data_IF_312619963155
#
_entry.id   IF_312619963155
#
_cell.length_a   1.000
_cell.length_b   1.000
_cell.length_c   1.000
_cell.angle_alpha   90.00
_cell.angle_beta   90.00
_cell.angle_gamma   90.00
#
_symmetry.space_group_name_H-M   'P 1'
#
loop_
_entity.id
_entity.type
_entity.pdbx_description
1 polymer ?
#
# COMPACT_ATOMS: atom_id res chain seq x y z
N UNK A 1 9.97 -24.57 -14.59
CA UNK A 1 10.96 -23.85 -13.52
C UNK A 1 9.43 -22.85 -13.15
N UNK A 2 8.81 -22.83 -12.17
CA UNK A 2 7.61 -21.72 -11.75
C UNK A 2 8.05 -20.70 -11.01
N UNK A 3 8.04 -19.90 -12.22
CA UNK A 3 8.45 -18.37 -11.34
C UNK A 3 7.96 -18.04 -10.15
N UNK A 4 7.95 -18.09 -9.32
CA UNK A 4 7.32 -17.61 -7.96
C UNK A 4 7.48 -15.80 -8.65
N UNK A 5 6.48 -15.47 -8.81
CA UNK A 5 5.79 -14.05 -8.75
C UNK A 5 6.22 -13.56 -7.51
N UNK A 6 7.34 -12.86 -7.40
CA UNK A 6 7.48 -12.11 -5.85
C UNK A 6 5.67 -10.89 -6.05
N UNK A 7 5.22 -11.22 -5.15
CA UNK A 7 4.22 -10.49 -5.08
C UNK A 7 4.21 -8.77 -4.41
N UNK A 8 5.33 -8.26 -5.96
CA UNK A 8 5.41 -7.11 -5.21
C UNK A 8 4.48 -6.05 -6.06
N UNK A 9 4.75 -4.87 -5.47
CA UNK A 9 3.28 -4.00 -6.25
C UNK A 9 2.21 -4.59 -5.50
N UNK A 10 2.02 -5.32 -3.79
CA UNK A 10 0.91 -5.14 -3.29
C UNK A 10 1.58 -5.08 -1.79
N UNK A 11 1.01 -4.06 -0.87
CA UNK A 11 0.94 -3.99 0.53
C UNK A 11 0.92 -4.93 1.44
N UNK A 12 1.76 -5.25 2.18
CA UNK A 12 1.82 -6.53 2.97
C UNK A 12 0.59 -5.93 4.15
N UNK A 13 0.52 -4.94 4.60
CA UNK A 13 -0.30 -4.00 5.89
C UNK A 13 -2.20 -4.18 5.24
N UNK A 14 -2.04 -3.44 3.97
CA UNK A 14 -3.47 -3.05 4.02
C UNK A 14 -4.12 -3.74 1.95
N UNK A 15 -2.82 -4.34 1.72
CA UNK A 15 -2.95 -5.03 0.44
C UNK A 15 -3.54 -4.45 -0.81
N UNK A 16 -3.35 -2.64 -0.57
CA UNK A 16 -3.48 -1.60 -1.70
C UNK A 16 -2.40 -2.55 -2.51
N UNK A 17 -2.41 -1.82 -4.19
CA UNK A 17 -1.59 -1.62 -5.13
C UNK A 17 -1.54 -0.39 -5.79
N UNK A 18 -0.44 -0.61 -6.97
CA UNK A 18 -0.62 0.91 -7.86
C UNK A 18 -1.98 1.51 -8.50
N UNK A 19 -2.31 0.03 -9.04
CA UNK A 19 -3.94 0.40 -9.55
C UNK A 19 -4.70 0.44 -8.62
N UNK A 20 -5.33 0.04 -7.02
CA UNK A 20 -5.57 0.70 -6.23
C UNK A 20 -5.62 0.72 -5.08
N UNK A 21 -4.84 2.33 -5.25
CA UNK A 21 -3.53 2.88 -3.86
C UNK A 21 -4.99 3.18 -2.66
N UNK A 22 -3.85 3.25 -1.45
CA UNK A 22 -4.87 4.33 -0.30
C UNK A 22 -4.97 5.61 -1.10
N UNK A 23 -6.20 5.95 -0.85
CA UNK A 23 -6.78 7.28 -1.04
C UNK A 23 -6.90 8.42 0.47
N UNK A 24 -6.02 9.22 0.85
CA UNK A 24 -6.65 10.12 1.84
C UNK A 24 -6.61 11.42 1.55
N UNK A 25 -7.61 12.52 1.81
CA UNK A 25 -8.05 13.36 1.31
C UNK A 25 -6.94 14.82 1.58
N UNK A 26 -6.00 14.41 2.43
CA UNK A 26 -4.59 15.00 2.63
C UNK A 26 -3.73 15.21 2.21
N UNK A 27 -3.06 13.77 1.84
CA UNK A 27 -2.48 13.33 1.22
C UNK A 27 -2.22 12.79 -0.26
N UNK A 28 -3.38 12.20 -1.08
CA UNK A 28 -3.56 11.70 -2.24
C UNK A 28 -3.65 10.32 -2.05
N UNK A 29 -2.72 9.89 -3.33
CA UNK A 29 -3.04 8.34 -3.49
C UNK A 29 -1.39 7.92 -2.46
N UNK A 30 -1.26 7.09 -1.90
CA UNK A 30 -0.29 6.40 -1.09
C UNK A 30 0.70 5.73 -2.81
N UNK A 31 2.15 6.09 -2.31
CA UNK A 31 2.34 5.17 -3.11
C UNK A 31 3.72 4.51 -2.00
N UNK A 32 4.66 3.61 -3.12
CA UNK A 32 5.71 2.55 -2.47
C UNK A 32 6.52 3.10 -1.92
N UNK A 33 7.28 2.92 -0.37
CA UNK A 33 8.08 3.36 0.45
C UNK A 33 9.78 2.32 0.43
N UNK A 34 9.61 1.22 -0.38
CA UNK A 34 10.30 0.77 -0.35
C UNK A 34 10.39 0.21 -1.96
N UNK A 35 11.87 -1.00 -2.03
CA UNK A 35 12.14 -0.78 -3.52
C UNK A 35 11.06 -2.48 -4.06
N UNK A 36 10.86 -3.17 -2.88
CA UNK A 36 10.30 -4.50 -2.91
C UNK A 36 9.13 -3.86 -3.48
N UNK A 37 8.13 -3.08 -3.22
CA UNK A 37 7.17 -2.36 -3.41
C UNK A 37 6.18 -3.58 -2.41
N UNK A 38 6.51 -3.33 -1.07
CA UNK A 38 5.70 -4.57 -0.40
C UNK A 38 4.87 -3.43 0.47
N UNK A 39 5.34 -2.05 0.45
CA UNK A 39 4.66 -1.75 1.91
C UNK A 39 4.31 -0.09 1.49
N UNK A 40 2.93 0.72 1.39
CA UNK A 40 2.93 1.96 1.38
C UNK A 40 3.11 2.86 2.16
N UNK A 41 2.93 4.06 1.90
CA UNK A 41 3.76 4.89 2.79
C UNK A 41 2.69 5.30 3.56
N UNK A 42 1.13 5.17 3.40
CA UNK A 42 -0.13 5.47 4.47
C UNK A 42 0.26 3.98 5.61
N UNK A 43 0.65 3.25 4.77
CA UNK A 43 0.71 2.02 6.29
C UNK A 43 2.21 2.29 7.07
N UNK A 44 3.33 2.78 6.42
CA UNK A 44 4.36 3.08 6.51
C UNK A 44 4.62 4.44 7.68
N UNK A 45 3.56 5.60 7.40
CA UNK A 45 2.97 6.51 8.18
C UNK A 45 2.10 6.63 9.10
N UNK A 46 1.22 5.37 8.67
CA UNK A 46 -0.13 5.03 9.88
C UNK A 46 -1.50 5.98 9.36
N UNK A 47 -1.06 7.14 8.23
CA UNK A 47 -2.29 8.15 7.37
C UNK A 47 -3.78 7.24 7.34
N UNK A 48 -3.80 6.26 7.82
CA UNK A 48 -5.26 5.49 7.57
C UNK A 48 -5.82 4.94 8.85
N UNK A 49 -5.19 4.89 9.95
CA UNK A 49 -5.47 4.24 11.36
C UNK A 49 -6.76 4.86 12.42
N UNK A 50 -6.82 6.12 11.84
CA UNK A 50 -7.93 7.01 12.80
C UNK A 50 -8.90 6.94 12.20
N UNK A 51 -8.85 6.81 10.85
CA UNK A 51 -10.37 7.06 10.29
C UNK A 51 -11.36 5.92 10.08
N UNK A 52 -11.03 4.85 10.41
CA UNK A 52 -11.77 3.32 10.32
C UNK A 52 -11.83 2.92 9.15
N UNK A 53 -11.52 3.11 7.85
CA UNK A 53 -11.29 2.91 6.13
C UNK A 53 -9.31 2.68 6.47
N UNK A 54 -8.96 1.47 6.91
CA UNK A 54 -7.43 1.17 6.03
C UNK A 54 -8.12 0.75 5.02
N UNK A 55 -8.07 1.17 3.98
CA UNK A 55 -7.52 0.96 2.13
C UNK A 55 -8.45 0.33 2.16
N UNK A 56 -9.83 0.40 1.45
CA UNK A 56 -10.30 -0.90 0.96
C UNK A 56 -9.94 -1.32 0.15
#
# INVERSE_FOLDING_TARGET
MKKKRHNTGICKVCGCTWNRPCIDEAHGACWWVDETETLCSHCYYGWGKDKGELCS
#
